data_IF_404109399396
#
_entry.id   IF_404109399396
#
_cell.length_a   1.000
_cell.length_b   1.000
_cell.length_c   1.000
_cell.angle_alpha   90.00
_cell.angle_beta   90.00
_cell.angle_gamma   90.00
#
_symmetry.space_group_name_H-M   'P 1'
#
loop_
_entity.id
_entity.type
_entity.pdbx_description
1 polymer ?
#
# COMPACT_ATOMS: atom_id res chain seq x y z
N UNK A 1 -34.54 -0.40 33.64
CA UNK A 1 -33.94 -0.33 32.00
C UNK A 1 -32.96 -1.75 32.29
N UNK A 2 -33.16 -2.95 31.38
CA UNK A 2 -32.49 -4.27 31.63
C UNK A 2 -30.92 -2.90 31.58
N UNK A 3 -29.73 -3.64 32.46
CA UNK A 3 -28.24 -3.56 32.49
C UNK A 3 -27.87 -4.04 30.75
N UNK A 4 -27.51 -3.66 30.05
CA UNK A 4 -26.54 -4.45 28.71
C UNK A 4 -25.32 -4.36 29.70
N UNK A 5 -25.23 -6.01 29.86
CA UNK A 5 -24.01 -6.64 30.42
C UNK A 5 -22.76 -6.40 29.06
N UNK A 6 -23.38 -6.20 28.26
CA UNK A 6 -21.62 -5.85 27.07
C UNK A 6 -21.32 -4.60 27.47
N UNK A 7 -21.70 -3.55 28.17
CA UNK A 7 -21.54 -2.11 28.04
C UNK A 7 -20.26 -2.30 29.30
N UNK A 8 -19.31 -1.68 28.77
CA UNK A 8 -18.20 -1.10 30.14
C UNK A 8 -19.06 -0.46 31.01
N UNK A 9 -18.64 -1.25 32.29
CA UNK A 9 -19.09 -0.51 33.57
C UNK A 9 -18.78 1.03 34.14
N UNK A 10 -17.52 1.39 33.34
CA UNK A 10 -17.45 2.50 33.15
C UNK A 10 -16.76 3.24 31.84
N UNK A 11 -17.15 4.48 31.88
CA UNK A 11 -16.49 5.45 30.30
C UNK A 11 -15.12 5.14 30.77
N UNK A 12 -14.47 4.24 29.44
CA UNK A 12 -13.53 4.38 29.03
C UNK A 12 -12.66 5.58 29.30
N UNK A 13 -11.80 6.29 29.93
CA UNK A 13 -10.86 7.14 29.73
C UNK A 13 -9.58 7.27 29.85
N UNK A 14 -9.06 8.22 29.36
CA UNK A 14 -7.25 8.26 28.98
C UNK A 14 -6.74 6.86 28.07
N UNK A 15 -6.20 6.07 28.42
CA UNK A 15 -5.00 5.32 27.40
C UNK A 15 -6.49 3.67 27.25
N UNK A 16 -7.57 2.90 28.19
CA UNK A 16 -8.45 2.08 27.97
C UNK A 16 -9.58 2.70 26.52
N UNK A 17 -9.23 4.54 26.62
CA UNK A 17 -10.18 4.66 25.58
C UNK A 17 -9.51 4.84 23.72
N UNK A 18 -8.27 4.99 24.16
CA UNK A 18 -7.44 5.11 22.85
C UNK A 18 -7.58 3.77 22.58
N UNK A 19 -6.80 3.11 23.38
CA UNK A 19 -6.56 1.30 22.70
C UNK A 19 -7.95 0.66 22.02
N UNK A 20 -9.38 1.20 22.59
CA UNK A 20 -10.40 0.43 22.52
C UNK A 20 -10.79 1.45 20.93
N UNK A 21 -10.46 2.47 21.06
CA UNK A 21 -10.66 2.97 19.37
C UNK A 21 -9.67 2.45 18.50
N UNK A 22 -8.75 2.89 18.53
CA UNK A 22 -7.83 1.87 17.69
C UNK A 22 -8.30 0.27 17.35
N UNK A 23 -8.67 -0.58 18.31
CA UNK A 23 -9.01 -2.15 18.04
C UNK A 23 -9.84 -1.95 17.43
N UNK A 24 -10.67 -0.80 17.44
CA UNK A 24 -12.11 -0.55 16.28
C UNK A 24 -11.74 -0.07 15.01
N UNK A 25 -10.46 0.38 14.89
CA UNK A 25 -10.05 1.30 13.40
C UNK A 25 -8.73 0.40 13.12
N UNK A 26 -8.76 -0.58 12.79
CA UNK A 26 -7.58 -1.23 11.94
C UNK A 26 -6.80 -0.43 10.75
N UNK A 27 -7.84 -0.37 9.96
CA UNK A 27 -7.15 0.61 8.58
C UNK A 27 -6.54 1.89 9.05
N UNK A 28 -7.03 2.78 10.01
CA UNK A 28 -6.47 3.56 10.53
C UNK A 28 -4.86 3.90 10.61
N UNK A 29 -4.53 2.59 11.75
CA UNK A 29 -2.99 1.86 12.17
C UNK A 29 -2.71 1.92 10.89
N UNK A 30 -3.13 0.77 9.74
CA UNK A 30 -2.56 0.68 8.86
C UNK A 30 -1.89 1.64 8.11
N UNK A 31 -2.81 2.86 7.93
CA UNK A 31 -2.57 4.24 7.22
C UNK A 31 -1.49 4.92 7.83
N UNK A 32 -1.56 4.82 9.21
CA UNK A 32 -0.86 5.81 9.88
C UNK A 32 1.08 5.00 9.52
N UNK A 33 0.84 3.47 10.10
CA UNK A 33 2.34 3.23 9.27
C UNK A 33 2.96 3.20 7.88
N UNK A 34 1.98 3.43 6.63
CA UNK A 34 2.55 3.42 5.86
C UNK A 34 3.09 5.03 5.42
N UNK A 35 2.06 6.03 5.77
CA UNK A 35 2.80 7.49 5.84
C UNK A 35 3.88 7.51 7.25
N UNK A 36 3.75 7.22 8.16
CA UNK A 36 5.15 6.79 9.26
C UNK A 36 6.63 6.33 8.30
N UNK A 37 5.77 5.55 7.52
CA UNK A 37 7.16 4.41 6.51
C UNK A 37 7.23 5.53 5.42
N UNK A 38 6.92 6.03 4.66
CA UNK A 38 7.26 7.18 3.62
C UNK A 38 8.02 8.22 4.35
N UNK A 39 7.66 8.75 5.43
CA UNK A 39 8.48 9.57 6.19
C UNK A 39 10.15 9.21 6.55
N UNK A 40 9.73 8.29 7.14
CA UNK A 40 11.29 7.52 7.62
C UNK A 40 11.66 7.13 6.43
N UNK A 41 11.77 6.87 4.99
CA UNK A 41 12.43 6.66 3.67
C UNK A 41 13.74 7.39 3.45
N UNK A 42 13.90 8.68 3.56
CA UNK A 42 15.27 9.04 3.63
C UNK A 42 16.23 9.17 4.01
N UNK A 43 15.37 8.47 5.58
CA UNK A 43 16.71 7.81 6.64
C UNK A 43 17.12 6.61 6.76
N UNK A 44 16.03 5.90 5.84
CA UNK A 44 15.83 4.03 6.31
C UNK A 44 16.70 4.09 4.87
N UNK A 45 16.13 4.94 3.52
CA UNK A 45 16.76 4.27 2.72
C UNK A 45 18.63 4.40 2.13
N UNK A 46 19.12 5.42 3.29
CA UNK A 46 20.42 5.91 3.20
C UNK A 46 21.82 4.83 3.57
N UNK A 47 20.63 3.52 4.41
CA UNK A 47 21.24 2.69 4.88
C UNK A 47 20.42 1.34 4.53
N UNK A 48 22.17 0.20 4.29
CA UNK A 48 21.52 -1.01 3.56
C UNK A 48 20.36 -1.87 4.77
N UNK A 49 20.65 -1.66 5.81
CA UNK A 49 19.58 -2.29 6.85
C UNK A 49 18.33 -1.86 6.67
N UNK A 50 18.72 -0.41 6.97
CA UNK A 50 16.91 0.16 7.04
C UNK A 50 16.26 0.31 5.68
N UNK A 51 16.65 -0.10 4.35
CA UNK A 51 15.86 -0.91 3.17
C UNK A 51 15.53 -2.72 4.09
N UNK A 52 15.91 -3.40 4.18
CA UNK A 52 15.41 -4.23 4.82
C UNK A 52 14.56 -4.08 6.24
N UNK A 53 14.87 -3.45 7.02
CA UNK A 53 13.76 -2.87 8.28
C UNK A 53 12.58 -2.18 7.21
N UNK A 54 12.57 -1.32 6.62
CA UNK A 54 11.88 -1.01 5.41
C UNK A 54 10.67 -2.26 5.13
N UNK A 55 11.12 -2.85 4.38
CA UNK A 55 10.36 -3.97 3.50
C UNK A 55 9.64 -4.75 4.78
N UNK A 56 10.47 -5.59 5.74
CA UNK A 56 9.85 -6.05 6.96
C UNK A 56 9.07 -5.72 7.78
N UNK A 57 8.67 -4.45 7.86
CA UNK A 57 7.65 -4.06 8.56
C UNK A 57 6.32 -3.48 7.45
N UNK A 58 6.77 -2.92 6.49
CA UNK A 58 5.58 -2.81 5.34
C UNK A 58 4.69 -4.13 5.30
N UNK A 59 5.90 -4.93 4.83
CA UNK A 59 5.18 -6.23 4.39
C UNK A 59 4.20 -6.79 5.51
N UNK A 60 4.68 -6.83 7.40
CA UNK A 60 3.54 -7.38 8.13
C UNK A 60 2.65 -6.09 8.44
N UNK A 61 2.88 -5.19 8.40
CA UNK A 61 1.86 -3.81 8.61
C UNK A 61 0.37 -4.21 7.57
N UNK A 62 1.31 -4.55 6.13
CA UNK A 62 -0.10 -4.58 4.96
C UNK A 62 -0.50 -6.02 5.24
N UNK A 63 -0.31 -7.11 5.31
CA UNK A 63 -0.36 -8.62 5.91
C UNK A 63 -1.48 -8.28 6.86
N UNK A 64 -0.96 -7.89 7.79
CA UNK A 64 -1.96 -7.71 9.26
C UNK A 64 -3.26 -6.64 8.99
N UNK A 65 -3.45 -6.17 8.22
CA UNK A 65 -4.32 -5.26 7.75
C UNK A 65 -5.11 -6.06 6.35
N UNK A 66 -4.58 -7.10 5.71
CA UNK A 66 -5.33 -7.73 4.91
C UNK A 66 -5.85 -9.13 5.92
N UNK A 67 -5.17 -9.50 6.83
CA UNK A 67 -6.30 -10.68 7.56
C UNK A 67 -7.24 -9.55 8.27
N UNK A 68 -6.77 -8.35 9.28
CA UNK A 68 -8.17 -7.58 9.35
C UNK A 68 -9.42 -7.47 8.53
N UNK A 69 -9.13 -6.76 7.46
CA UNK A 69 -10.18 -7.17 6.53
C UNK A 69 -10.30 -8.00 5.73
N UNK A 70 -10.41 -8.68 5.52
CA UNK A 70 -11.06 -10.03 5.20
C UNK A 70 -11.30 -11.64 6.29
N UNK A 71 -12.76 -11.85 6.24
CA UNK A 71 -12.97 -12.65 6.98
C UNK A 71 -12.56 -13.89 6.14
N UNK A 72 -11.75 -14.10 5.12
CA UNK A 72 -11.67 -15.33 4.29
C UNK A 72 -10.20 -16.53 4.53
N UNK A 73 -10.53 -17.04 5.93
CA UNK A 73 -8.85 -17.46 5.89
C UNK A 73 -7.74 -17.38 4.45
N UNK A 74 -8.65 -18.23 3.72
CA UNK A 74 -7.76 -19.33 2.70
C UNK A 74 -6.90 -17.51 1.69
N UNK A 75 -6.96 -16.81 1.75
CA UNK A 75 -6.95 -15.70 0.74
C UNK A 75 -5.67 -15.45 1.67
N UNK A 76 -5.43 -14.87 2.81
CA UNK A 76 -4.53 -14.81 3.94
C UNK A 76 -3.65 -15.66 3.81
N UNK A 77 -3.35 -16.63 3.79
CA UNK A 77 -2.37 -17.47 4.16
C UNK A 77 -2.17 -17.34 2.24
N UNK A 78 -2.12 -17.52 1.33
CA UNK A 78 -2.01 -17.34 0.10
C UNK A 78 -1.18 -15.85 -0.14
N UNK A 79 -1.55 -15.10 0.81
CA UNK A 79 -0.68 -13.98 0.45
C UNK A 79 0.61 -14.59 1.45
N UNK A 80 0.49 -14.78 2.49
CA UNK A 80 1.78 -15.03 3.57
C UNK A 80 2.94 -15.98 2.57
N UNK A 81 2.05 -17.42 1.81
CA UNK A 81 2.69 -17.90 0.95
C UNK A 81 3.68 -17.53 -0.27
N UNK A 82 2.85 -16.66 -0.54
CA UNK A 82 3.41 -16.18 -1.73
C UNK A 82 4.21 -14.56 -1.28
N UNK A 83 4.01 -13.66 -0.11
CA UNK A 83 4.70 -12.75 0.39
C UNK A 83 6.34 -13.00 0.69
N UNK A 84 5.80 -13.92 2.07
CA UNK A 84 6.95 -14.34 2.91
C UNK A 84 8.79 -14.79 1.81
N UNK A 85 8.58 -15.50 0.69
CA UNK A 85 9.38 -15.91 -0.78
C UNK A 85 9.62 -14.53 -1.05
N UNK A 86 8.79 -13.28 -1.30
CA UNK A 86 9.07 -12.33 -1.96
C UNK A 86 9.79 -11.13 -0.84
N UNK A 87 9.82 -11.19 0.03
CA UNK A 87 10.23 -10.35 1.33
C UNK A 87 12.15 -11.06 1.48
N UNK A 88 12.13 -12.41 1.38
CA UNK A 88 13.15 -13.07 1.27
C UNK A 88 13.99 -13.05 0.19
N UNK A 89 13.41 -12.70 -1.41
CA UNK A 89 13.93 -12.78 -2.12
C UNK A 89 14.50 -10.92 -2.65
N UNK A 90 13.67 -9.97 -1.60
CA UNK A 90 14.01 -8.62 -1.73
C UNK A 90 15.11 -8.63 -0.97
N UNK A 91 14.92 -9.43 0.03
CA UNK A 91 16.32 -9.29 1.22
C UNK A 91 17.77 -9.76 0.47
N UNK A 92 17.62 -10.86 -0.42
CA UNK A 92 18.76 -11.15 -1.22
C UNK A 92 18.93 -9.78 -2.56
N UNK A 93 18.07 -9.65 -2.86
CA UNK A 93 18.35 -8.34 -4.17
C UNK A 93 19.44 -7.06 -3.22
N UNK A 94 19.14 -6.93 -1.84
CA UNK A 94 19.91 -5.90 -1.30
C UNK A 94 21.21 -6.35 -1.36
N UNK A 95 21.63 -7.88 -1.01
CA UNK A 95 23.02 -8.33 -0.44
C UNK A 95 23.77 -8.60 -1.68
N UNK A 96 23.17 -9.08 -3.05
CA UNK A 96 22.91 -8.79 -4.77
C UNK A 96 23.20 -8.24 -5.53
N UNK A 97 23.32 -6.70 -5.72
CA UNK A 97 22.31 -6.07 -6.36
C UNK A 97 22.98 -5.82 -8.08
N UNK A 98 23.74 -7.23 -8.11
CA UNK A 98 24.14 -7.76 -9.85
C UNK A 98 22.91 -8.67 -10.29
N UNK A 99 22.19 -9.57 -9.48
CA UNK A 99 21.73 -10.92 -9.50
C UNK A 99 20.28 -10.17 -10.18
N UNK A 100 20.38 -9.98 -11.30
CA UNK A 100 19.38 -9.61 -12.21
C UNK A 100 17.70 -10.55 -11.83
N UNK A 101 17.99 -11.55 -11.84
CA UNK A 101 16.98 -12.61 -11.82
C UNK A 101 16.36 -12.51 -10.43
N UNK A 102 16.93 -11.97 -9.29
CA UNK A 102 16.70 -12.28 -7.98
C UNK A 102 15.77 -11.37 -7.83
N UNK A 103 16.65 -9.67 -8.02
CA UNK A 103 15.90 -8.74 -7.85
C UNK A 103 14.99 -8.57 -8.94
N UNK A 104 14.51 -8.74 -10.13
CA UNK A 104 12.96 -8.95 -10.84
C UNK A 104 11.87 -10.06 -9.98
N UNK A 105 12.19 -10.97 -9.68
CA UNK A 105 11.69 -12.36 -9.29
C UNK A 105 11.05 -11.63 -8.14
N UNK A 106 11.77 -11.02 -7.28
CA UNK A 106 11.45 -10.15 -5.98
C UNK A 106 10.70 -8.46 -6.22
N UNK A 107 11.10 -8.18 -6.39
CA UNK A 107 10.43 -6.72 -6.94
C UNK A 107 8.90 -7.20 -7.47
N UNK A 108 8.81 -7.97 -8.65
CA UNK A 108 7.80 -8.04 -9.01
C UNK A 108 6.75 -9.18 -8.27
N UNK A 109 7.13 -10.08 -7.79
CA UNK A 109 6.72 -10.81 -6.69
C UNK A 109 6.25 -10.04 -5.65
N UNK A 110 7.01 -8.84 -5.13
CA UNK A 110 6.25 -8.04 -3.97
C UNK A 110 4.91 -7.10 -4.62
N UNK A 111 4.99 -6.17 -5.64
CA UNK A 111 4.15 -5.78 -6.72
C UNK A 111 2.98 -6.50 -6.55
N UNK A 112 3.26 -7.88 -6.95
CA UNK A 112 1.74 -8.74 -7.29
C UNK A 112 1.26 -9.17 -5.59
N UNK A 113 2.19 -9.28 -4.56
CA UNK A 113 1.53 -9.00 -3.41
C UNK A 113 0.78 -8.02 -2.96
N UNK A 114 1.35 -6.93 -2.94
CA UNK A 114 0.76 -5.55 -2.58
C UNK A 114 -0.16 -5.16 -3.76
N UNK A 115 -0.54 -5.62 -4.67
CA UNK A 115 -1.68 -5.09 -5.61
C UNK A 115 -3.11 -6.61 -5.38
N UNK A 116 -2.85 -7.65 -4.68
CA UNK A 116 -3.26 -8.24 -4.48
C UNK A 116 -4.25 -8.06 -2.82
N UNK A 117 -3.15 -7.43 -2.03
CA UNK A 117 -4.09 -6.48 -0.71
C UNK A 117 -4.70 -5.27 -1.09
N UNK A 118 -3.99 -4.46 -2.36
CA UNK A 118 -5.22 -3.36 -2.71
C UNK A 118 -6.21 -3.90 -2.75
N UNK A 119 -6.16 -4.88 -4.00
CA UNK A 119 -7.34 -5.11 -4.23
C UNK A 119 -8.97 -6.03 -2.84
N UNK A 120 -8.42 -6.45 -1.88
CA UNK A 120 -8.39 -6.94 -0.52
C UNK A 120 -8.88 -5.89 -0.27
N UNK A 121 -8.66 -4.37 0.37
CA UNK A 121 -8.65 -3.39 0.83
C UNK A 121 -9.90 -3.13 0.14
N UNK A 122 -9.76 -2.89 -1.13
CA UNK A 122 -10.76 -2.39 -2.41
C UNK A 122 -12.24 -2.59 -1.85
N UNK A 123 -12.00 -4.32 -2.14
CA UNK A 123 -12.90 -5.31 -2.23
C UNK A 123 -13.81 -4.81 -0.78
N UNK A 124 -12.80 -4.88 -0.07
CA UNK A 124 -13.74 -4.61 1.54
C UNK A 124 -14.41 -3.40 1.59
N UNK A 125 -13.93 -2.43 1.02
CA UNK A 125 -14.57 -0.96 1.27
C UNK A 125 -16.12 -1.10 0.10
N UNK A 126 -15.58 -2.14 -0.51
CA UNK A 126 -16.85 -2.26 -1.80
C UNK A 126 -18.19 -2.87 -1.10
N UNK A 127 -17.77 -4.11 -0.56
CA UNK A 127 -18.71 -4.87 0.11
C UNK A 127 -19.80 -4.32 1.16
N UNK A 128 -19.27 -3.76 2.09
CA UNK A 128 -20.23 -2.56 2.98
C UNK A 128 -21.33 -1.96 2.43
N UNK A 129 -22.49 -1.67 3.52
CA UNK A 129 -23.73 -1.00 2.98
C UNK A 129 -24.04 0.42 3.92
N UNK A 130 -22.88 0.53 4.62
CA UNK A 130 -23.14 1.48 5.54
C UNK A 130 -21.43 2.27 5.41
N UNK A 131 -21.28 3.44 5.10
CA UNK A 131 -19.77 3.88 5.41
C UNK A 131 -19.60 4.27 6.65
N UNK A 132 -18.57 3.43 7.25
CA UNK A 132 -17.85 3.69 8.97
C UNK A 132 -16.49 4.83 8.54
N UNK A 133 -16.21 4.97 10.18
CA UNK A 133 -14.96 6.02 10.01
C UNK A 133 -13.74 4.84 9.67
N UNK A 134 -13.53 3.52 9.54
CA UNK A 134 -12.71 2.66 10.05
C UNK A 134 -12.43 2.41 7.64
N UNK A 135 -13.96 2.73 7.50
CA UNK A 135 -13.87 2.62 5.88
C UNK A 135 -13.03 3.62 5.30
N UNK A 136 -13.54 4.73 5.87
CA UNK A 136 -13.11 6.36 5.49
C UNK A 136 -11.10 5.82 5.14
N UNK A 137 -10.26 5.35 6.36
CA UNK A 137 -9.57 5.01 6.35
C UNK A 137 -8.77 4.05 5.75
N UNK A 138 -9.38 3.22 5.28
CA UNK A 138 -9.74 2.14 4.39
C UNK A 138 -9.20 2.44 3.35
N UNK A 139 -9.73 3.15 2.51
CA UNK A 139 -9.98 3.69 1.45
C UNK A 139 -8.19 4.54 1.27
N UNK A 140 -8.24 5.22 2.39
CA UNK A 140 -6.88 5.90 1.84
C UNK A 140 -5.96 4.73 2.30
N UNK A 141 -5.19 3.80 3.52
CA UNK A 141 -4.75 2.41 3.41
C UNK A 141 -4.65 2.01 2.05
N UNK A 142 -5.55 1.52 1.46
CA UNK A 142 -6.07 1.11 -0.07
C UNK A 142 -4.92 2.00 -0.98
N UNK A 143 -5.29 3.08 -0.78
CA UNK A 143 -5.03 3.88 -1.70
C UNK A 143 -2.99 3.99 -2.04
N UNK A 144 -2.61 4.10 -0.49
CA UNK A 144 -1.20 3.69 -0.24
C UNK A 144 -0.90 2.50 -0.37
N UNK A 145 -1.44 1.29 -0.16
CA UNK A 145 -0.97 0.29 -0.83
C UNK A 145 -0.49 0.12 -2.42
N UNK A 146 -1.49 0.48 -2.99
CA UNK A 146 -1.43 0.58 -4.43
C UNK A 146 -0.36 1.53 -4.87
N UNK A 147 0.23 2.67 -4.07
CA UNK A 147 1.62 3.31 -4.48
C UNK A 147 2.64 2.47 -4.40
N UNK A 148 2.99 2.07 -3.16
CA UNK A 148 3.43 0.83 -2.75
C UNK A 148 4.07 -0.57 -4.08
N UNK A 149 2.80 -0.78 -4.12
CA UNK A 149 2.68 -2.08 -5.33
C UNK A 149 3.44 -1.29 -6.64
N UNK A 150 2.68 -0.20 -7.31
CA UNK A 150 3.64 0.49 -8.37
C UNK A 150 5.05 1.30 -8.34
N UNK A 151 5.10 1.20 -6.96
CA UNK A 151 6.80 1.25 -6.64
C UNK A 151 7.53 0.12 -6.76
N UNK A 152 6.87 -1.35 -6.70
CA UNK A 152 7.97 -2.13 -6.71
C UNK A 152 7.77 -2.99 -8.21
N UNK A 153 6.58 -2.23 -9.10
CA UNK A 153 6.40 -2.98 -10.36
C UNK A 153 7.52 -2.25 -11.01
N UNK A 154 7.33 -0.52 -10.86
CA UNK A 154 8.90 -0.08 -11.10
C UNK A 154 9.79 -0.37 -11.02
N UNK A 155 10.43 -0.63 -9.98
CA UNK A 155 11.62 -1.49 -9.51
C UNK A 155 11.86 -3.00 -10.15
N UNK A 156 11.24 -3.81 -10.70
CA UNK A 156 10.91 -4.41 -11.25
C UNK A 156 11.07 -4.64 -12.80
N UNK A 157 10.76 -3.30 -13.50
CA UNK A 157 10.47 -3.05 -15.29
C UNK A 157 12.45 -2.64 -14.97
N UNK A 158 12.54 -1.80 -14.19
CA UNK A 158 13.91 -0.93 -14.30
C UNK A 158 14.90 -2.31 -14.50
N UNK A 159 14.95 -3.59 -13.49
CA UNK A 159 15.44 -4.69 -13.33
C UNK A 159 15.60 -5.69 -14.57
N UNK A 160 14.92 -5.65 -15.37
CA UNK A 160 14.80 -6.60 -16.67
C UNK A 160 15.04 -5.60 -17.34
N UNK A 161 14.69 -4.05 -17.84
CA UNK A 161 15.04 -3.02 -18.58
C UNK A 161 15.43 -1.99 -18.50
N UNK A 162 17.10 -1.73 -17.60
CA UNK A 162 17.80 -0.99 -17.66
C UNK A 162 17.63 0.78 -18.57
N UNK A 163 17.65 1.80 -17.26
CA UNK A 163 17.41 2.80 -18.27
C UNK A 163 15.86 3.38 -18.74
N UNK A 164 14.97 2.14 -18.11
CA UNK A 164 13.61 2.80 -18.34
C UNK A 164 13.03 3.91 -17.79
N UNK A 165 14.15 4.38 -16.29
CA UNK A 165 13.23 5.59 -16.19
C UNK A 165 14.71 6.56 -15.84
N UNK A 166 14.21 7.68 -16.43
CA UNK A 166 16.03 8.90 -16.14
C UNK A 166 15.23 9.74 -14.52
N UNK A 167 15.69 10.47 -14.13
CA UNK A 167 15.71 11.34 -12.84
C UNK A 167 16.89 12.69 -13.29
N UNK A 168 16.26 13.58 -12.16
CA UNK A 168 17.62 14.63 -12.50
C UNK A 168 18.34 14.52 -12.05
N UNK A 169 19.07 13.62 -11.05
CA UNK A 169 20.34 12.66 -10.58
C UNK A 169 20.45 12.05 -12.03
N UNK A 170 22.07 12.16 -12.27
CA UNK A 170 22.48 10.78 -13.06
C UNK A 170 22.32 9.35 -12.03
N UNK A 171 22.20 8.78 -12.72
CA UNK A 171 22.35 7.21 -11.84
C UNK A 171 22.14 6.04 -12.55
N UNK A 172 22.43 4.73 -12.85
CA UNK A 172 22.40 3.53 -13.48
C UNK A 172 20.82 2.97 -13.11
N UNK A 173 20.08 3.09 -11.75
CA UNK A 173 18.76 2.66 -11.69
C UNK A 173 17.80 3.75 -10.68
N UNK A 174 17.10 4.19 -10.61
CA UNK A 174 16.17 5.00 -9.30
C UNK A 174 16.13 4.05 -8.34
N UNK A 175 16.16 4.78 -6.97
CA UNK A 175 15.93 4.44 -5.34
C UNK A 175 14.51 3.81 -5.80
N UNK A 176 14.20 3.50 -4.75
CA UNK A 176 12.72 2.98 -4.05
C UNK A 176 12.07 4.35 -3.99
N UNK A 177 12.41 5.56 -2.91
CA UNK A 177 12.11 6.18 -2.53
C UNK A 177 11.59 7.45 -4.13
N UNK A 178 12.68 7.33 -5.21
CA UNK A 178 12.60 8.46 -6.30
C UNK A 178 11.21 7.18 -6.90
N UNK A 179 11.30 5.67 -7.03
CA UNK A 179 10.27 5.25 -7.66
C UNK A 179 8.66 5.64 -7.19
N UNK A 180 8.48 5.26 -5.83
CA UNK A 180 7.69 5.79 -5.03
C UNK A 180 6.93 7.37 -4.88
N UNK A 181 8.24 8.14 -5.35
CA UNK A 181 7.51 9.36 -5.49
C UNK A 181 7.21 9.78 -6.70
N UNK A 182 7.22 9.00 -8.21
CA UNK A 182 7.23 8.71 -9.30
C UNK A 182 5.38 8.30 -9.00
N UNK A 183 5.65 7.25 -8.13
CA UNK A 183 4.11 6.50 -8.14
C UNK A 183 3.33 7.46 -7.87
N UNK A 184 3.32 8.27 -6.43
CA UNK A 184 2.79 9.37 -5.99
C UNK A 184 2.52 9.98 -6.86
N UNK A 185 2.96 10.58 -7.65
CA UNK A 185 2.81 11.38 -8.95
C UNK A 185 2.12 11.37 -10.20
N UNK A 186 2.07 9.89 -10.38
CA UNK A 186 1.25 9.45 -11.34
C UNK A 186 -0.11 9.26 -11.01
N UNK A 187 0.08 7.84 -9.80
CA UNK A 187 -1.19 7.60 -9.48
C UNK A 187 -2.33 8.71 -8.56
N UNK A 188 -1.48 9.97 -8.37
CA UNK A 188 -2.78 11.23 -8.00
C UNK A 188 -2.81 12.05 -9.01
N UNK A 189 -2.61 11.87 -10.04
CA UNK A 189 -2.33 12.77 -11.70
C UNK A 189 -1.80 13.73 -11.28
N UNK A 190 -1.23 14.32 -10.31
CA UNK A 190 -0.17 15.40 -9.93
C UNK A 190 0.61 15.85 -10.62
N UNK A 191 1.46 14.80 -11.53
CA UNK A 191 2.05 14.78 -12.67
C UNK A 191 3.86 15.42 -12.08
N UNK A 192 3.87 16.14 -10.51
CA UNK A 192 5.45 16.84 -10.49
C UNK A 192 6.39 16.04 -10.19
N UNK A 193 6.76 14.63 -10.77
CA UNK A 193 7.78 13.97 -9.99
C UNK A 193 9.08 14.44 -11.09
N UNK A 194 9.92 14.48 -10.16
CA UNK A 194 11.47 14.42 -10.97
C UNK A 194 12.35 13.06 -11.90
N UNK A 195 11.16 12.05 -12.05
CA UNK A 195 11.50 10.84 -12.34
C UNK A 195 10.14 10.80 -13.46
N UNK A 196 11.18 10.19 -14.37
CA UNK A 196 9.57 9.59 -15.66
C UNK A 196 10.85 8.56 -16.79
N UNK A 197 9.76 7.86 -17.07
CA UNK A 197 9.42 6.83 -17.66
C UNK A 197 9.78 7.24 -19.65
N UNK A 198 10.99 6.28 -19.70
CA UNK A 198 11.58 6.82 -20.88
C UNK A 198 11.52 5.57 -22.26
N UNK A 199 11.58 4.20 -21.74
CA UNK A 199 11.38 2.75 -22.21
C UNK A 199 10.11 2.88 -22.31
N UNK A 200 9.49 2.10 -23.56
CA UNK A 200 7.89 1.39 -24.09
C UNK A 200 7.19 1.21 -22.69
N UNK A 201 8.19 -0.28 -22.58
CA UNK A 201 7.59 -0.84 -21.28
C UNK A 201 7.39 -0.38 -19.58
N UNK A 202 8.58 0.73 -19.66
CA UNK A 202 7.93 1.89 -18.73
C UNK A 202 6.65 2.92 -18.96
N UNK A 203 6.87 3.16 -19.97
CA UNK A 203 5.85 4.17 -20.09
C UNK A 203 4.02 3.11 -19.95
N UNK A 204 4.24 2.14 -20.66
CA UNK A 204 3.25 1.12 -20.70
C UNK A 204 2.41 1.11 -18.89
N UNK A 205 3.50 0.42 -18.55
CA UNK A 205 2.87 0.48 -17.33
C UNK A 205 2.64 1.96 -16.15
N UNK A 206 3.26 3.15 -16.66
CA UNK A 206 2.90 4.42 -16.15
C UNK A 206 1.45 4.47 -16.50
N UNK A 207 1.18 4.23 -18.11
CA UNK A 207 -0.55 4.39 -18.06
C UNK A 207 -1.50 3.45 -17.41
N UNK A 208 -1.44 2.42 -17.39
CA UNK A 208 -1.96 1.40 -16.27
C UNK A 208 -1.87 2.14 -15.11
N UNK A 209 -0.81 2.52 -14.40
CA UNK A 209 -1.31 3.19 -12.96
C UNK A 209 -1.81 4.52 -13.36
N UNK A 210 -2.03 5.47 -13.73
CA UNK A 210 -2.70 6.66 -14.30
C UNK A 210 -3.92 6.09 -14.52
N UNK A 211 -4.46 5.32 -15.47
CA UNK A 211 -5.76 5.12 -15.56
C UNK A 211 -6.41 4.29 -13.85
N UNK A 212 -5.59 3.48 -13.20
CA UNK A 212 -5.55 2.95 -12.22
C UNK A 212 -6.00 3.69 -11.01
N UNK A 213 -5.12 5.35 -10.57
CA UNK A 213 -5.63 5.71 -10.02
C UNK A 213 -6.81 7.08 -9.70
N UNK A 214 -7.00 7.54 -11.35
CA UNK A 214 -8.23 8.30 -11.84
C UNK A 214 -9.05 7.30 -11.73
N UNK A 215 -9.46 6.24 -11.80
CA UNK A 215 -10.50 5.38 -11.73
C UNK A 215 -10.63 4.81 -10.03
N UNK A 216 -9.93 4.88 -9.55
CA UNK A 216 -9.99 4.78 -7.84
C UNK A 216 -10.41 5.70 -7.35
N UNK A 217 -10.15 6.65 -7.66
CA UNK A 217 -10.58 7.84 -6.72
C UNK A 217 -12.22 8.45 -7.31
N UNK A 218 -12.30 8.44 -8.62
CA UNK A 218 -13.45 8.16 -9.48
C UNK A 218 -14.59 7.21 -8.46
N UNK A 219 -14.30 6.32 -8.42
CA UNK A 219 -14.93 4.96 -7.68
C UNK A 219 -15.71 5.44 -6.29
N UNK A 220 -14.68 5.56 -5.81
CA UNK A 220 -14.21 5.85 -4.63
C UNK A 220 -15.30 7.29 -3.97
N UNK A 221 -15.08 7.94 -4.73
CA UNK A 221 -15.83 9.29 -4.35
C UNK A 221 -17.51 8.88 -4.56
N UNK A 222 -17.53 8.22 -6.15
CA UNK A 222 -19.19 8.38 -6.05
C UNK A 222 -19.56 7.04 -5.28
N UNK A 223 -19.03 6.64 -5.02
CA UNK A 223 -19.76 5.35 -4.06
C UNK A 223 -20.06 6.29 -2.37
N UNK A 224 -19.07 6.83 -1.83
CA UNK A 224 -19.16 7.63 -0.85
C UNK A 224 -20.48 8.72 -0.80
N UNK A 225 -20.54 9.28 -1.76
CA UNK A 225 -21.84 10.41 -1.96
C UNK A 225 -22.86 9.80 -2.17
N UNK A 226 -22.79 8.18 -3.33
CA UNK A 226 -23.98 7.84 -3.44
C UNK A 226 -25.03 7.07 -1.67
N UNK A 227 -23.93 6.64 -0.90
CA UNK A 227 -24.32 6.11 0.54
C UNK A 227 -24.67 7.62 1.12
N UNK A 228 -24.29 8.52 1.26
CA UNK A 228 -24.50 9.77 2.00
C UNK A 228 -25.80 10.13 1.83
N UNK A 229 -25.80 10.47 0.48
CA UNK A 229 -27.49 10.83 -0.13
C UNK A 229 -28.46 9.84 0.08
N UNK A 230 -28.17 8.37 -0.20
CA UNK A 230 -29.22 7.08 0.21
C UNK A 230 -29.71 7.29 1.75
N UNK A 231 -28.60 7.85 2.56
CA UNK A 231 -28.74 7.77 3.77
C UNK A 231 -29.96 8.80 4.21
N UNK A 232 -29.70 10.25 3.99
CA UNK A 232 -30.26 11.69 3.86
C UNK A 232 -32.12 11.57 3.45
N UNK A 233 -31.97 10.36 2.59
CA UNK A 233 -33.29 10.22 1.80
C UNK A 233 -34.02 9.10 2.75
N UNK A 234 -33.63 8.67 3.88
CA UNK A 234 -34.23 8.06 5.22
C UNK A 234 -34.77 8.43 6.20
#
# INVERSE_FOLDING_TARGET
MPEVWYAPKKPLSGRDYWVAVLRKQPSAILLAIQLLAILLLPWLEAQLWGRLVFVVISFFAVTIAAFVTRSTPSLTWLALLIGFPCVALEAWSVLSPDNVLVGAVGHFGLAAFYLYVAYGLVSYVFSDSWVTSDELFAVGAAFTVLLFAFAYLYLGVQFIWPDSFTGHVPGPRRSFLELLFFSAANLTSVGLSDVGAIRPHARAVTIIEQLTGVMYVAMVISRLVALTVAKARR
#
